data_IF_003734540501
#
_entry.id   IF_003734540501
#
_cell.length_a   1.000
_cell.length_b   1.000
_cell.length_c   1.000
_cell.angle_alpha   90.00
_cell.angle_beta   90.00
_cell.angle_gamma   90.00
#
_symmetry.space_group_name_H-M   'P 1'
#
loop_
_entity.id
_entity.type
_entity.pdbx_description
1 polymer ?
#
# COMPACT_ATOMS: atom_id res chain seq x y z
N UNK A 1 -18.31 13.79 1.41
CA UNK A 1 -17.80 12.85 1.34
C UNK A 1 -16.27 13.39 0.65
N UNK A 2 -15.04 12.51 1.12
CA UNK A 2 -13.94 13.32 0.49
C UNK A 2 -14.12 12.32 -0.98
N UNK A 3 -13.49 13.39 -1.91
CA UNK A 3 -13.85 12.91 -3.51
C UNK A 3 -12.57 11.70 -3.56
N UNK A 4 -12.84 10.55 -4.18
CA UNK A 4 -12.36 9.78 -4.91
C UNK A 4 -10.83 10.19 -5.74
N UNK A 5 -9.82 10.31 -5.44
CA UNK A 5 -8.32 9.78 -5.83
C UNK A 5 -8.47 9.44 -7.41
N UNK A 6 -8.43 10.73 -8.75
CA UNK A 6 -8.37 10.08 -9.84
C UNK A 6 -7.45 10.54 -10.57
N UNK A 7 -6.02 10.64 -10.28
CA UNK A 7 -4.63 10.49 -10.48
C UNK A 7 -3.86 10.59 -9.21
N UNK A 8 -2.95 9.45 -9.79
CA UNK A 8 -1.59 9.50 -8.97
C UNK A 8 -0.47 10.75 -8.66
N UNK A 9 0.11 10.82 -7.45
CA UNK A 9 0.93 11.22 -7.76
C UNK A 9 2.38 10.84 -8.61
N UNK A 10 2.98 10.81 -9.52
CA UNK A 10 4.04 10.35 -10.78
C UNK A 10 5.46 10.64 -9.91
N UNK A 11 5.97 9.79 -10.24
CA UNK A 11 7.47 9.11 -9.59
C UNK A 11 8.02 9.83 -11.02
N UNK A 12 9.21 10.73 -10.79
CA UNK A 12 10.20 11.26 -11.97
C UNK A 12 11.39 10.96 -11.92
N UNK A 13 12.12 10.53 -12.60
CA UNK A 13 13.68 10.41 -12.70
C UNK A 13 14.42 11.82 -12.16
N UNK A 14 15.37 11.08 -11.57
CA UNK A 14 16.57 12.46 -11.05
C UNK A 14 16.65 13.15 -12.73
N UNK A 15 17.22 14.64 -12.61
CA UNK A 15 17.14 15.30 -13.92
C UNK A 15 18.82 14.79 -14.47
N UNK A 16 19.55 14.14 -13.71
CA UNK A 16 21.20 13.62 -14.43
C UNK A 16 20.87 12.79 -15.00
N UNK A 17 19.54 11.63 -14.94
CA UNK A 17 19.10 10.30 -15.77
C UNK A 17 18.32 10.33 -16.77
N UNK A 18 17.62 11.67 -17.27
CA UNK A 18 16.71 12.21 -18.02
C UNK A 18 16.92 12.02 -19.66
N UNK A 19 18.26 12.10 -19.65
CA UNK A 19 18.52 11.29 -21.24
C UNK A 19 18.80 10.00 -21.37
N UNK A 20 18.86 9.07 -20.64
CA UNK A 20 18.69 7.86 -20.72
C UNK A 20 17.04 7.33 -21.15
N UNK A 21 16.82 6.46 -21.82
CA UNK A 21 15.65 6.43 -22.72
C UNK A 21 15.10 5.28 -21.83
N UNK A 22 15.91 4.27 -20.74
CA UNK A 22 15.50 2.80 -20.19
C UNK A 22 15.21 3.50 -18.89
N UNK A 23 15.84 4.13 -18.37
CA UNK A 23 15.58 5.31 -16.98
C UNK A 23 13.91 5.77 -17.05
N UNK A 24 14.12 6.40 -18.24
CA UNK A 24 12.70 7.25 -18.77
C UNK A 24 11.46 6.15 -18.58
N UNK A 25 11.87 5.47 -19.54
CA UNK A 25 10.67 4.12 -19.55
C UNK A 25 9.94 3.44 -18.18
N UNK A 26 10.79 3.11 -17.35
CA UNK A 26 10.48 2.44 -16.07
C UNK A 26 10.12 2.99 -15.57
N UNK A 27 9.97 4.54 -15.68
CA UNK A 27 9.58 5.53 -14.67
C UNK A 27 8.03 5.60 -15.28
N UNK A 28 7.68 5.67 -16.51
CA UNK A 28 6.55 5.66 -17.56
C UNK A 28 5.81 4.47 -16.88
N UNK A 29 6.46 3.57 -16.96
CA UNK A 29 5.57 1.67 -16.60
C UNK A 29 5.63 1.83 -15.31
N UNK A 30 6.27 2.25 -14.37
CA UNK A 30 5.53 2.73 -12.64
C UNK A 30 4.39 2.90 -13.00
N UNK A 31 4.67 4.58 -13.44
CA UNK A 31 3.48 5.29 -13.18
C UNK A 31 1.90 5.11 -14.03
N UNK A 32 2.19 3.83 -15.29
CA UNK A 32 1.09 3.35 -15.31
C UNK A 32 0.61 2.79 -14.28
N UNK A 33 1.66 1.85 -14.06
CA UNK A 33 0.96 0.54 -13.21
C UNK A 33 0.40 0.98 -11.93
N UNK A 34 0.80 2.15 -11.63
CA UNK A 34 0.29 3.17 -10.31
C UNK A 34 -0.70 3.18 -10.40
N UNK A 35 -1.28 3.95 -12.05
CA UNK A 35 -2.61 4.49 -12.16
C UNK A 35 -2.96 3.30 -12.20
N UNK A 36 -2.84 2.34 -12.99
CA UNK A 36 -3.69 0.82 -12.80
C UNK A 36 -4.46 0.59 -11.57
N UNK A 37 -3.39 0.17 -10.71
CA UNK A 37 -3.93 0.33 -9.24
C UNK A 37 -4.88 1.15 -8.43
N UNK A 38 -4.97 2.23 -9.09
CA UNK A 38 -5.90 3.76 -8.63
C UNK A 38 -7.01 3.30 -8.94
N UNK A 39 -7.08 3.11 -10.11
CA UNK A 39 -8.21 2.75 -11.17
C UNK A 39 -8.80 1.89 -10.75
N UNK A 40 -8.09 0.51 -10.24
CA UNK A 40 -8.81 -0.67 -9.76
C UNK A 40 -9.16 -0.32 -8.41
N UNK A 41 -8.42 0.39 -7.54
CA UNK A 41 -9.19 0.24 -5.66
C UNK A 41 -10.70 1.29 -6.17
N UNK A 42 -10.67 2.41 -7.39
CA UNK A 42 -12.04 3.08 -7.34
C UNK A 42 -12.78 2.52 -8.05
N UNK A 43 -12.98 1.28 -8.71
CA UNK A 43 -13.64 0.67 -9.26
C UNK A 43 -14.37 -0.53 -8.39
N UNK A 44 -13.77 -0.94 -6.90
CA UNK A 44 -13.67 -1.88 -6.25
C UNK A 44 -14.94 -1.66 -5.44
N UNK A 45 -15.47 -0.42 -5.78
CA UNK A 45 -16.21 0.18 -4.82
C UNK A 45 -16.88 0.02 -3.68
N UNK A 46 -15.41 -0.51 -2.70
CA UNK A 46 -15.60 -0.48 -1.63
C UNK A 46 -16.36 0.29 -0.71
N UNK A 47 -17.00 0.31 0.17
CA UNK A 47 -16.99 1.21 0.98
C UNK A 47 -16.32 1.80 2.19
N UNK A 48 -15.25 2.86 2.07
CA UNK A 48 -14.41 2.91 3.09
C UNK A 48 -14.99 3.27 4.50
N UNK A 49 -14.99 2.07 5.35
CA UNK A 49 -15.49 1.91 6.97
C UNK A 49 -14.49 2.49 7.99
N UNK A 50 -13.74 4.28 7.65
CA UNK A 50 -12.61 4.44 8.03
C UNK A 50 -13.52 5.31 9.22
N UNK A 51 -14.04 5.12 10.53
CA UNK A 51 -14.34 5.47 11.88
C UNK A 51 -13.31 5.44 12.96
N UNK A 52 -12.97 6.55 13.67
CA UNK A 52 -12.45 6.36 15.33
C UNK A 52 -13.29 5.38 15.88
N UNK A 53 -14.02 5.05 15.74
CA UNK A 53 -15.63 4.40 16.66
C UNK A 53 -15.09 2.82 15.88
N UNK A 54 -13.96 2.55 14.66
CA UNK A 54 -13.98 1.09 14.57
C UNK A 54 -12.64 0.55 14.63
N UNK A 55 -12.56 0.11 15.74
CA UNK A 55 -11.24 -0.58 16.53
C UNK A 55 -11.22 -1.51 17.30
N UNK A 56 -10.32 -2.47 17.37
CA UNK A 56 -10.43 -3.78 17.90
C UNK A 56 -10.99 -4.65 16.91
N UNK A 57 -11.53 -5.30 17.67
CA UNK A 57 -12.24 -6.25 17.46
C UNK A 57 -13.38 -6.42 15.93
N UNK A 58 -13.58 -5.19 15.93
CA UNK A 58 -14.91 -4.76 15.39
C UNK A 58 -14.29 -4.28 13.93
N UNK A 59 -12.62 -3.84 14.44
CA UNK A 59 -11.95 -3.40 13.21
C UNK A 59 -11.76 -4.99 12.14
N UNK A 60 -11.07 -5.75 12.80
CA UNK A 60 -11.21 -7.48 12.37
C UNK A 60 -12.74 -7.91 11.88
N UNK A 61 -13.30 -7.86 13.07
CA UNK A 61 -14.42 -8.05 11.63
C UNK A 61 -14.92 -7.88 10.74
N UNK A 62 -14.89 -6.22 10.47
CA UNK A 62 -14.70 -5.27 9.46
C UNK A 62 -13.68 -5.88 8.14
N UNK A 63 -12.60 -6.11 8.57
CA UNK A 63 -11.54 -6.12 7.67
C UNK A 63 -11.68 -7.97 6.97
N UNK A 64 -11.95 -8.60 7.86
CA UNK A 64 -12.28 -10.11 7.01
C UNK A 64 -13.48 -10.30 6.64
N UNK A 65 -14.44 -9.60 6.60
CA UNK A 65 -15.99 -9.48 6.14
C UNK A 65 -15.75 -8.91 5.15
N UNK A 66 -15.49 -7.93 4.99
CA UNK A 66 -15.30 -7.01 3.76
C UNK A 66 -14.05 -7.32 2.72
N UNK A 67 -12.96 -7.03 3.81
CA UNK A 67 -11.88 -6.72 2.63
C UNK A 67 -11.09 -8.57 2.70
N UNK A 68 -11.89 -9.27 3.45
CA UNK A 68 -10.78 -10.84 3.27
C UNK A 68 -10.14 -10.94 3.74
N UNK A 69 -9.51 -10.00 4.73
CA UNK A 69 -7.99 -9.42 5.24
C UNK A 69 -7.92 -9.56 6.74
N UNK A 70 -6.87 -10.08 7.07
CA UNK A 70 -6.65 -10.78 8.81
C UNK A 70 -5.12 -9.62 9.09
N UNK A 71 -5.44 -9.26 10.44
CA UNK A 71 -4.10 -8.50 10.87
C UNK A 71 -2.88 -9.50 10.90
N UNK A 72 -1.84 -9.14 10.18
CA UNK A 72 -0.34 -9.95 10.12
C UNK A 72 0.17 -10.02 11.42
N UNK A 73 0.40 -11.25 12.17
CA UNK A 73 0.93 -11.28 13.44
C UNK A 73 2.66 -11.18 13.47
N UNK A 74 3.53 -10.45 13.73
CA UNK A 74 4.23 -10.25 14.08
C UNK A 74 5.11 -10.91 14.59
N UNK A 75 5.62 -12.50 14.75
CA UNK A 75 5.97 -13.23 15.26
C UNK A 75 7.72 -12.39 16.02
N UNK A 76 7.86 -11.87 16.70
CA UNK A 76 9.24 -11.92 17.08
C UNK A 76 10.49 -12.94 17.65
N UNK A 77 10.67 -13.61 16.94
CA UNK A 77 11.87 -14.65 17.85
C UNK A 77 12.54 -13.91 18.84
N UNK A 78 12.20 -14.17 20.16
CA UNK A 78 13.20 -13.64 21.15
C UNK A 78 14.42 -14.71 21.57
N UNK A 79 14.70 -16.01 20.73
CA UNK A 79 15.61 -17.06 20.94
C UNK A 79 16.62 -16.34 20.07
N UNK A 80 16.50 -15.43 19.49
CA UNK A 80 17.71 -14.99 18.18
C UNK A 80 18.43 -13.41 19.17
N UNK A 81 17.85 -13.03 20.25
CA UNK A 81 18.98 -11.88 20.72
C UNK A 81 19.94 -12.56 21.61
N UNK A 82 20.90 -13.50 21.30
CA UNK A 82 22.03 -13.44 21.75
C UNK A 82 22.20 -13.45 23.18
N UNK A 83 22.38 -14.47 23.69
CA UNK A 83 22.75 -15.49 24.77
C UNK A 83 23.99 -15.19 24.87
N UNK A 84 25.10 -13.92 24.21
CA UNK A 84 26.77 -14.36 24.07
C UNK A 84 27.22 -15.27 25.22
N UNK A 85 27.64 -16.02 24.47
CA UNK A 85 28.59 -17.10 25.11
C UNK A 85 30.26 -16.09 26.37
N UNK A 86 29.63 -15.44 26.96
CA UNK A 86 30.77 -15.10 28.06
C UNK A 86 30.26 -15.09 29.67
#
# INVERSE_FOLDING_TARGET
MAALLESIIPAYPYTQYNDDPDIVAFFDAYNKLAQGYLDYFNNLNLPCWTSPAITGELLDWIAAGIYGESRPLLQISEDAIARGAY
#
